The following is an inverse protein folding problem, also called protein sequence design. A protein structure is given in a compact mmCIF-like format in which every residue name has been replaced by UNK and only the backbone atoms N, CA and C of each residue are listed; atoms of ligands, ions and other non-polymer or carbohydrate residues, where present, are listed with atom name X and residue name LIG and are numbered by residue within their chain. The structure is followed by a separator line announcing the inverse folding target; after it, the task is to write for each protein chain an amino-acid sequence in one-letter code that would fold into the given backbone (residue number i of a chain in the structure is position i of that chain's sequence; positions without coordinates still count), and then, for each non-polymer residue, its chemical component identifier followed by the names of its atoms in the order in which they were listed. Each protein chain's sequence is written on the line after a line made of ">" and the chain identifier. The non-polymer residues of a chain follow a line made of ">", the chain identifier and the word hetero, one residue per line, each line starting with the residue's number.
data_IF_902182173230
#
_entry.id   IF_902182173230
#
_cell.length_a   1.000
_cell.length_b   1.000
_cell.length_c   1.000
_cell.angle_alpha   90.00
_cell.angle_beta   90.00
_cell.angle_gamma   90.00
#
_symmetry.space_group_name_H-M   'P 1'
#
loop_
_entity.id
_entity.type
_entity.pdbx_description
1 polymer ?
#
# COMPACT_ATOMS: atom_id res chain seq x y z
N UNK A 1 -4.35 9.90 -18.73
CA UNK A 1 -5.83 8.94 -18.69
C UNK A 1 -5.35 7.55 -18.69
N UNK A 2 -4.49 7.41 -20.27
CA UNK A 2 -4.64 6.18 -20.84
C UNK A 2 -2.91 6.00 -20.43
N UNK A 3 -2.09 6.52 -19.58
CA UNK A 3 -1.14 5.89 -19.02
C UNK A 3 -1.72 4.64 -17.45
N UNK A 4 -2.68 5.76 -16.98
CA UNK A 4 -3.35 5.29 -16.07
C UNK A 4 -3.90 4.23 -15.55
N UNK A 5 -4.05 3.39 -17.29
CA UNK A 5 -4.76 2.20 -17.84
C UNK A 5 -3.74 0.98 -18.15
N UNK A 6 -2.50 1.69 -18.05
CA UNK A 6 -1.47 0.57 -19.20
C UNK A 6 -0.76 -0.49 -18.23
N UNK A 7 -0.70 -1.83 -18.10
CA UNK A 7 0.21 -2.44 -17.29
C UNK A 7 1.88 -1.97 -17.84
N UNK A 8 2.29 -2.86 -16.43
CA UNK A 8 3.55 -2.01 -15.77
C UNK A 8 4.41 -3.04 -15.62
N UNK A 9 5.73 -3.01 -15.50
CA UNK A 9 6.45 -3.84 -14.75
C UNK A 9 5.81 -4.12 -13.61
N UNK A 10 5.90 -3.24 -12.79
CA UNK A 10 5.22 -3.24 -11.48
C UNK A 10 3.62 -3.85 -11.19
N UNK A 11 2.92 -3.20 -12.33
CA UNK A 11 1.45 -3.41 -11.81
C UNK A 11 1.14 -4.54 -13.45
N UNK A 12 1.84 -5.37 -12.89
CA UNK A 12 1.67 -7.04 -14.36
C UNK A 12 0.04 -7.71 -13.91
N UNK A 13 -0.87 -6.70 -14.27
CA UNK A 13 -2.23 -7.12 -13.47
C UNK A 13 -2.29 -8.30 -15.01
N UNK A 14 -1.76 -8.78 -15.78
CA UNK A 14 -2.19 -10.05 -17.10
C UNK A 14 -1.63 -10.90 -16.50
N UNK A 15 -0.94 -11.19 -15.40
CA UNK A 15 -0.36 -12.36 -15.30
C UNK A 15 -1.42 -13.35 -14.72
N UNK A 16 -1.47 -14.51 -14.38
CA UNK A 16 -2.21 -15.47 -14.56
C UNK A 16 -3.51 -15.46 -12.97
N UNK A 17 -2.25 -15.49 -12.15
CA UNK A 17 -2.35 -15.37 -10.07
C UNK A 17 -3.63 -14.66 -10.48
N UNK A 18 -4.00 -13.12 -11.22
CA UNK A 18 -5.12 -11.95 -10.81
C UNK A 18 -6.14 -12.70 -10.85
N UNK A 19 -6.30 -14.20 -12.11
CA UNK A 19 -7.39 -14.52 -12.21
C UNK A 19 -8.24 -15.15 -11.17
N UNK A 20 -7.69 -16.05 -10.38
CA UNK A 20 -7.76 -16.95 -9.28
C UNK A 20 -7.88 -16.07 -8.11
N UNK A 21 -7.54 -14.86 -7.82
CA UNK A 21 -7.22 -13.32 -6.93
C UNK A 21 -8.89 -12.47 -7.18
N UNK A 22 -9.01 -12.37 -8.05
CA UNK A 22 -10.23 -11.40 -8.31
C UNK A 22 -11.40 -12.33 -8.65
N UNK A 23 -11.51 -13.90 -9.06
CA UNK A 23 -12.98 -15.03 -9.40
C UNK A 23 -13.84 -14.52 -8.17
N UNK A 24 -13.63 -13.50 -7.25
CA UNK A 24 -15.25 -13.28 -6.51
C UNK A 24 -15.71 -11.62 -6.92
N UNK A 25 -14.98 -11.15 -7.62
CA UNK A 25 -15.11 -9.47 -8.33
C UNK A 25 -16.37 -9.92 -9.18
N UNK A 26 -17.40 -9.56 -8.96
CA UNK A 26 -18.39 -9.24 -10.10
C UNK A 26 -18.34 -8.10 -11.25
N UNK A 27 -17.78 -8.68 -12.29
CA UNK A 27 -17.25 -7.52 -13.18
C UNK A 27 -18.55 -6.79 -13.59
N UNK A 28 -20.18 -7.06 -13.08
CA UNK A 28 -21.00 -6.33 -14.09
C UNK A 28 -21.70 -5.45 -12.99
N UNK A 29 -20.76 -4.85 -12.09
CA UNK A 29 -20.74 -4.03 -11.67
C UNK A 29 -20.17 -2.32 -11.57
N UNK A 30 -20.72 -1.64 -11.48
CA UNK A 30 -20.27 -0.63 -11.52
C UNK A 30 -18.81 -0.04 -11.26
N UNK A 31 -17.75 0.51 -12.24
CA UNK A 31 -16.11 0.94 -11.45
C UNK A 31 -16.61 1.18 -10.44
N UNK A 32 -17.28 1.87 -9.79
CA UNK A 32 -17.23 2.11 -8.43
C UNK A 32 -17.64 0.84 -7.53
N UNK A 33 -18.25 0.85 -7.15
CA UNK A 33 -18.61 -1.05 -6.70
C UNK A 33 -17.45 -1.77 -6.71
N UNK A 34 -16.95 -1.50 -7.98
CA UNK A 34 -16.06 -3.12 -8.27
C UNK A 34 -14.57 -2.31 -7.38
N UNK A 35 -14.64 -0.83 -7.44
CA UNK A 35 -13.16 -0.27 -6.93
C UNK A 35 -13.12 -0.73 -5.50
N UNK A 36 -14.62 -0.41 -4.88
CA UNK A 36 -14.91 -0.57 -3.12
C UNK A 36 -14.32 -2.06 -2.62
N UNK A 37 -14.90 -2.99 -4.06
CA UNK A 37 -14.91 -4.47 -3.63
C UNK A 37 -13.34 -4.65 -3.91
N UNK A 38 -12.39 -4.32 -4.43
CA UNK A 38 -11.28 -4.05 -4.99
C UNK A 38 -10.54 -4.21 -3.58
N UNK A 39 -11.10 -2.53 -2.87
CA UNK A 39 -10.21 -1.71 -1.52
C UNK A 39 -10.32 -3.14 -0.40
N UNK A 40 -11.88 -3.65 -0.53
CA UNK A 40 -11.95 -4.28 0.96
C UNK A 40 -10.97 -5.64 0.73
N UNK A 41 -11.24 -6.55 -0.98
CA UNK A 41 -10.29 -7.10 -0.99
C UNK A 41 -8.83 -7.38 -0.66
N UNK A 42 -8.20 -6.22 -0.72
CA UNK A 42 -6.91 -6.31 -0.76
C UNK A 42 -6.45 -5.46 0.90
N UNK A 43 -7.46 -5.08 0.96
CA UNK A 43 -7.30 -4.64 3.02
C UNK A 43 -7.27 -5.49 3.23
N UNK A 44 -8.06 -6.10 3.52
CA UNK A 44 -9.11 -7.57 4.53
C UNK A 44 -7.96 -9.12 3.96
N UNK A 45 -7.61 -9.40 2.78
CA UNK A 45 -6.83 -10.57 2.23
C UNK A 45 -5.43 -10.53 2.95
N UNK A 46 -4.72 -9.98 3.25
CA UNK A 46 -3.69 -9.72 3.35
C UNK A 46 -3.38 -9.70 5.09
N UNK A 47 -2.41 -9.68 5.93
CA UNK A 47 -2.18 -9.36 7.05
C UNK A 47 -1.26 -8.37 7.06
N UNK A 48 -1.72 -7.09 7.62
CA UNK A 48 -0.83 -6.07 7.98
C UNK A 48 1.00 -6.14 8.26
N UNK A 49 1.85 -6.27 7.82
CA UNK A 49 3.09 -6.34 8.04
C UNK A 49 4.06 -5.16 7.92
N UNK A 50 4.45 -4.68 8.90
CA UNK A 50 5.42 -3.48 8.48
C UNK A 50 6.78 -3.85 8.98
N UNK A 51 6.97 -5.01 9.15
CA UNK A 51 8.11 -5.74 9.77
C UNK A 51 9.05 -6.57 8.68
N UNK A 52 8.39 -7.05 7.95
CA UNK A 52 9.01 -7.40 6.80
C UNK A 52 8.73 -6.62 5.03
N UNK A 53 10.01 -5.80 4.91
CA UNK A 53 10.04 -5.12 4.18
C UNK A 53 10.80 -5.49 3.05
N UNK A 54 10.10 -5.61 1.62
CA UNK A 54 10.75 -6.03 0.63
C UNK A 54 10.86 -4.86 -0.46
N UNK A 55 11.91 -4.13 -0.66
CA UNK A 55 12.04 -3.07 -1.65
C UNK A 55 12.84 -3.38 -2.73
N UNK A 56 13.21 -4.89 -3.84
CA UNK A 56 13.50 -5.22 -4.42
C UNK A 56 12.54 -5.11 -5.22
N UNK A 57 13.20 -4.63 -6.92
CA UNK A 57 12.00 -5.34 -7.97
C UNK A 57 11.05 -6.13 -7.85
N UNK A 58 11.63 -7.21 -7.98
CA UNK A 58 11.07 -8.41 -7.80
C UNK A 58 9.39 -8.50 -6.44
N UNK A 59 10.01 -8.28 -5.40
CA UNK A 59 9.51 -7.90 -4.26
C UNK A 59 8.33 -7.17 -4.48
N UNK A 60 8.40 -6.03 -4.94
CA UNK A 60 7.23 -5.20 -5.11
C UNK A 60 6.59 -4.98 -6.95
N UNK A 61 7.00 -6.56 -7.63
CA UNK A 61 5.85 -6.81 -8.77
C UNK A 61 4.31 -7.25 -7.84
N UNK A 62 3.18 -6.64 -8.27
CA UNK A 62 2.12 -7.01 -7.89
C UNK A 62 1.46 -8.35 -7.99
N UNK A 63 2.10 -9.15 -9.19
CA UNK A 63 1.68 -10.35 -9.31
C UNK A 63 2.70 -11.72 -8.13
N UNK A 64 3.50 -11.10 -7.44
CA UNK A 64 3.99 -11.78 -6.33
C UNK A 64 3.63 -11.39 -4.96
N UNK A 65 3.12 -10.16 -4.76
CA UNK A 65 2.24 -9.79 -3.61
C UNK A 65 1.05 -10.19 -3.63
N UNK A 66 0.12 -11.06 -4.93
CA UNK A 66 -0.83 -12.11 -4.48
C UNK A 66 -0.26 -13.05 -3.67
N UNK A 67 1.15 -14.03 -4.36
CA UNK A 67 1.13 -14.64 -3.49
C UNK A 67 1.62 -14.84 -2.43
N UNK A 68 1.48 -13.54 -1.64
CA UNK A 68 2.16 -13.83 -0.12
C UNK A 68 0.81 -13.62 0.88
N UNK A 69 0.73 -13.85 2.09
CA UNK A 69 -0.01 -14.16 3.14
C UNK A 69 -0.09 -12.79 3.60
N UNK A 70 0.88 -12.15 3.99
CA UNK A 70 1.61 -10.71 4.47
C UNK A 70 1.45 -9.60 3.54
N UNK A 71 1.65 -8.46 3.93
CA UNK A 71 1.90 -7.03 2.98
C UNK A 71 1.98 -6.09 3.68
N UNK A 72 2.94 -4.86 3.38
CA UNK A 72 3.06 -3.71 4.32
C UNK A 72 2.05 -2.68 3.09
N UNK A 73 2.01 -1.24 3.40
CA UNK A 73 1.40 -0.38 2.97
C UNK A 73 1.62 -0.11 0.83
N UNK A 74 2.76 -0.18 0.84
CA UNK A 74 3.50 -0.12 -0.60
C UNK A 74 2.76 -1.53 -1.48
N UNK A 75 2.97 -2.22 -1.45
CA UNK A 75 2.80 -3.86 -1.72
C UNK A 75 1.16 -3.45 -1.97
N UNK A 76 0.29 -3.23 -0.92
CA UNK A 76 -1.12 -3.19 -0.86
C UNK A 76 -1.66 -2.03 -1.81
N UNK A 77 -0.58 -1.51 -1.73
CA UNK A 77 -1.07 -0.24 -2.84
C UNK A 77 -0.85 -0.29 -4.00
N UNK A 78 0.26 -1.16 -4.24
CA UNK A 78 0.64 -1.69 -5.67
C UNK A 78 -0.25 -2.79 -6.30
N UNK A 79 -0.97 -3.44 -5.61
CA UNK A 79 -1.72 -4.55 -6.02
C UNK A 79 -3.49 -4.17 -5.83
N UNK A 80 -3.29 -3.30 -5.15
CA UNK A 80 -4.96 -2.24 -5.55
C UNK A 80 -4.78 -1.81 -6.55
N UNK A 81 -4.03 -0.96 -7.12
CA UNK A 81 -3.53 0.21 -8.22
C UNK A 81 -3.64 -1.05 -9.29
N UNK A 82 -2.85 -2.53 -9.62
CA UNK A 82 -2.99 -3.36 -10.47
C UNK A 82 -3.98 -4.26 -10.71
N UNK A 83 -5.27 -4.50 -9.54
CA UNK A 83 -6.66 -4.88 -9.45
C UNK A 83 -7.13 -3.88 -10.04
N UNK A 84 -6.92 -2.53 -10.11
CA UNK A 84 -8.12 -1.52 -10.48
C UNK A 84 -7.99 -1.19 -11.94
N UNK A 85 -6.82 -1.06 -12.95
CA UNK A 85 -5.97 -1.31 -13.73
C UNK A 85 -6.89 -2.94 -14.84
N UNK A 86 -6.72 -3.86 -14.11
CA UNK A 86 -7.48 -4.50 -14.65
C UNK A 86 -9.19 -4.84 -14.86
N UNK A 87 -10.07 -3.68 -14.09
CA UNK A 87 -11.11 -3.53 -14.46
C UNK A 87 -11.61 -2.19 -15.25
N UNK A 88 -10.31 -1.76 -15.95
CA UNK A 88 -10.03 -0.54 -16.20
C UNK A 88 -10.43 0.32 -15.40
N UNK A 89 -10.56 0.74 -14.52
CA UNK A 89 -10.05 1.81 -13.72
C UNK A 89 -8.86 2.42 -13.63
N UNK A 90 -9.11 3.55 -13.95
CA UNK A 90 -7.68 4.33 -14.20
C UNK A 90 -6.96 4.62 -12.54
N UNK A 91 -5.96 3.92 -11.98
CA UNK A 91 -5.15 4.13 -10.70
C UNK A 91 -3.61 4.81 -11.23
N UNK A 92 -3.46 5.37 -10.07
CA UNK A 92 -1.72 5.39 -9.74
C UNK A 92 -1.47 5.43 -8.41
N UNK A 93 -0.37 5.46 -7.86
CA UNK A 93 0.41 5.28 -6.95
C UNK A 93 0.80 6.65 -6.17
N UNK A 94 0.80 6.85 -4.52
CA UNK A 94 0.89 7.96 -4.03
C UNK A 94 1.96 7.52 -3.07
N UNK A 95 2.93 8.48 -2.62
CA UNK A 95 3.86 7.98 -1.71
C UNK A 95 3.92 8.97 -0.86
N UNK A 96 4.02 8.57 0.45
CA UNK A 96 4.21 10.15 1.69
C UNK A 96 5.52 9.79 2.89
N UNK A 97 5.47 10.64 3.83
CA UNK A 97 6.26 10.39 4.70
C UNK A 97 5.14 10.46 5.70
N UNK A 98 5.60 9.84 6.78
CA UNK A 98 4.09 10.06 7.79
C UNK A 98 4.75 9.62 8.76
N UNK A 99 3.87 9.48 10.43
CA UNK A 99 4.04 9.27 11.43
C UNK A 99 2.97 8.36 12.54
N UNK A 100 3.38 7.37 12.70
CA UNK A 100 2.33 6.94 13.54
C UNK A 100 1.88 7.15 15.01
N UNK A 101 1.04 7.01 15.77
CA UNK A 101 1.43 7.19 16.81
C UNK A 101 0.58 6.16 17.79
N UNK A 102 0.60 4.88 17.41
CA UNK A 102 0.06 3.72 18.06
C UNK A 102 0.73 2.73 17.77
N UNK A 103 1.43 1.81 18.38
CA UNK A 103 1.78 0.28 18.46
C UNK A 103 2.88 0.05 17.50
N UNK A 104 3.54 1.63 17.47
CA UNK A 104 4.88 1.78 16.66
C UNK A 104 6.03 1.50 17.21
N UNK A 105 6.50 1.60 18.61
CA UNK A 105 7.47 1.75 19.23
C UNK A 105 8.44 0.61 19.02
N UNK A 106 8.20 -0.50 18.37
CA UNK A 106 8.84 -1.67 18.38
C UNK A 106 9.12 -1.43 16.52
N UNK A 107 8.51 -1.06 15.57
CA UNK A 107 9.02 -0.26 14.21
C UNK A 107 10.02 1.14 14.81
N UNK A 108 9.39 1.73 15.30
CA UNK A 108 10.70 3.15 15.72
C UNK A 108 11.54 2.73 16.08
N UNK A 109 11.88 1.81 17.01
CA UNK A 109 13.29 1.48 17.76
C UNK A 109 14.06 0.45 16.39
N UNK A 110 13.38 -0.13 15.40
CA UNK A 110 14.23 -0.78 14.27
C UNK A 110 14.70 0.44 13.09
N UNK A 111 13.55 1.04 12.68
CA UNK A 111 13.73 2.43 11.63
C UNK A 111 14.86 3.31 12.38
N UNK A 112 15.37 3.39 14.01
CA UNK A 112 15.16 4.26 14.97
C UNK A 112 15.25 5.50 14.08
N UNK A 113 14.26 5.64 13.78
CA UNK A 113 13.15 7.12 13.60
C UNK A 113 11.14 6.98 13.83
N UNK A 114 11.01 8.26 13.59
CA UNK A 114 9.51 8.07 14.24
C UNK A 114 8.92 8.25 12.59
N UNK A 115 9.36 8.47 11.57
CA UNK A 115 9.06 8.81 10.52
C UNK A 115 9.59 7.87 9.59
N UNK A 116 8.01 7.15 9.21
CA UNK A 116 7.77 6.07 8.07
C UNK A 116 7.98 6.89 7.30
N UNK A 117 8.70 6.35 6.18
CA UNK A 117 9.31 6.99 4.61
C UNK A 117 8.81 5.80 3.71
N UNK A 118 7.97 6.46 2.65
CA UNK A 118 7.85 5.70 1.54
C UNK A 118 6.34 4.67 2.15
N UNK A 119 5.58 5.76 3.24
CA UNK A 119 4.23 5.00 3.09
C UNK A 119 3.52 4.79 1.42
N UNK A 120 2.59 3.81 1.20
CA UNK A 120 2.37 3.92 0.25
C UNK A 120 0.52 4.30 0.04
N UNK A 121 -0.05 4.82 -0.64
CA UNK A 121 -1.34 5.11 -1.08
C UNK A 121 -1.96 4.43 -2.49
N UNK A 122 -3.36 4.48 -2.84
CA UNK A 122 -3.81 4.57 -4.00
C UNK A 122 -4.68 5.68 -4.51
N UNK A 123 -4.27 6.16 -5.91
CA UNK A 123 -5.51 6.89 -6.33
C UNK A 123 -6.29 5.97 -7.26
N UNK A 124 -7.48 6.43 -6.97
CA UNK A 124 -8.56 5.50 -8.50
C UNK A 124 -9.01 6.39 -9.39
N UNK A 125 -9.55 6.58 -10.60
CA UNK A 125 -10.35 7.73 -10.91
C UNK A 125 -11.93 7.34 -11.32
N UNK A 126 -12.40 7.85 -10.89
CA UNK A 126 -13.94 7.76 -10.61
C UNK A 126 -14.72 8.53 -10.37
N UNK A 127 -15.74 8.74 -11.33
CA UNK A 127 -16.88 9.84 -11.26
C UNK A 127 -15.81 11.17 -11.53
N UNK A 128 -15.03 11.23 -12.41
CA UNK A 128 -14.58 12.41 -13.02
C UNK A 128 -13.53 12.87 -11.97
N UNK A 129 -13.01 12.35 -10.95
CA UNK A 129 -12.32 12.70 -10.23
C UNK A 129 -10.90 11.54 -9.39
N UNK A 130 -10.44 11.75 -9.07
CA UNK A 130 -9.18 11.03 -8.27
C UNK A 130 -9.62 10.81 -7.08
N UNK A 131 -9.70 9.64 -6.31
CA UNK A 131 -10.14 9.44 -4.82
C UNK A 131 -8.95 8.68 -4.38
N UNK A 132 -8.31 9.16 -3.09
CA UNK A 132 -7.39 8.40 -2.71
C UNK A 132 -7.55 7.40 -1.65
N UNK A 133 -7.42 6.30 -1.39
CA UNK A 133 -7.69 5.34 -0.54
C UNK A 133 -6.20 4.60 -0.30
N UNK A 134 -6.20 3.86 1.02
CA UNK A 134 -5.01 3.58 2.10
C UNK A 134 -5.72 2.23 2.02
N UNK A 135 -5.00 1.02 1.69
CA UNK A 135 -6.08 -0.66 2.14
C UNK A 135 -4.58 -0.96 3.14
N UNK A 136 -4.05 -0.16 4.08
CA UNK A 136 -2.68 -0.99 4.76
C UNK A 136 -3.65 -1.67 5.91
N UNK A 137 -3.79 -1.47 6.25
CA UNK A 137 -4.35 -2.00 8.01
C UNK A 137 -5.70 -2.71 7.71
N UNK A 138 -5.31 -4.65 7.99
CA UNK A 138 -6.37 -5.19 7.66
C UNK A 138 -7.42 -5.27 8.88
N UNK A 139 -8.51 -5.34 9.31
CA UNK A 139 -9.50 -5.78 9.98
C UNK A 139 -8.82 -6.60 11.31
N UNK A 140 -7.93 -7.29 11.73
CA UNK A 140 -7.51 -8.74 12.01
C UNK A 140 -6.12 -7.08 13.45
N UNK A 141 -5.51 -6.85 12.44
CA UNK A 141 -4.49 -5.65 13.60
C UNK A 141 -5.87 -4.77 14.20
N UNK A 142 -6.42 -3.37 13.17
CA UNK A 142 -7.09 -2.99 13.43
C UNK A 142 -7.77 -3.09 15.06
N UNK A 143 -8.84 -4.45 15.09
CA UNK A 143 -9.15 -4.93 16.05
C UNK A 143 -7.99 -5.35 17.55
N UNK A 144 -6.83 -5.54 17.16
CA UNK A 144 -5.69 -5.69 18.22
C UNK A 144 -5.11 -4.51 18.36
N UNK A 145 -5.32 -3.65 17.61
CA UNK A 145 -4.62 -2.12 17.84
C UNK A 145 -6.03 -1.16 18.82
N UNK A 146 -7.17 -2.16 18.51
CA UNK A 146 -8.33 -1.33 19.12
C UNK A 146 -8.80 0.11 18.43
N UNK A 147 -8.56 0.29 17.20
CA UNK A 147 -8.80 1.10 16.33
C UNK A 147 -9.78 0.61 15.12
N UNK A 148 -10.74 1.34 14.62
CA UNK A 148 -12.08 1.11 14.07
C UNK A 148 -11.06 0.56 11.98
N UNK A 149 -11.45 -0.05 11.82
CA UNK A 149 -11.14 -0.33 10.19
C UNK A 149 -11.56 1.09 9.45
N UNK A 150 -10.58 1.43 8.44
CA UNK A 150 -10.23 2.55 7.24
C UNK A 150 -11.34 1.65 6.38
N UNK A 151 -12.41 2.50 6.16
CA UNK A 151 -13.45 2.33 5.14
C UNK A 151 -13.58 2.96 4.11
N UNK A 152 -14.00 2.76 2.74
CA UNK A 152 -13.95 3.73 1.76
C UNK A 152 -14.82 3.08 0.80
N UNK A 153 -15.74 4.98 0.64
CA UNK A 153 -17.35 4.69 -0.22
C UNK A 153 -16.59 4.87 -1.62
N UNK A 154 -15.75 5.30 -2.19
CA UNK A 154 -15.44 5.21 -4.04
C UNK A 154 -15.87 6.57 -4.23
N UNK A 155 -16.28 7.75 -3.03
CA UNK A 155 -16.59 8.84 -3.31
C UNK A 155 -15.36 10.43 -2.45
N UNK A 156 -15.04 9.86 -1.51
CA UNK A 156 -14.55 10.49 -0.30
C UNK A 156 -13.19 9.68 -0.15
N UNK A 157 -11.60 10.80 0.00
CA UNK A 157 -10.87 9.93 -0.02
C UNK A 157 -10.97 9.75 1.66
N UNK A 158 -10.22 8.22 1.64
CA UNK A 158 -9.87 7.52 3.20
C UNK A 158 -8.07 7.43 3.30
N UNK A 159 -7.36 8.45 4.00
CA UNK A 159 -6.35 8.45 3.95
C UNK A 159 -5.86 8.23 5.60
N UNK A 160 -6.72 8.50 6.43
CA UNK A 160 -6.26 8.94 7.57
C UNK A 160 -7.88 7.68 8.73
N UNK A 161 -6.81 7.05 9.36
CA UNK A 161 -7.53 6.32 10.34
C UNK A 161 -8.10 7.26 11.92
N UNK A 162 -8.81 7.57 12.29
CA UNK A 162 -9.35 8.18 13.49
C UNK A 162 -9.20 7.19 14.90
N UNK A 163 -8.68 7.89 15.71
CA UNK A 163 -8.33 7.39 16.97
C UNK A 163 -9.24 8.26 17.88
N UNK A 164 -9.36 7.48 19.03
CA UNK A 164 -10.56 8.50 20.09
C UNK A 164 -10.60 9.62 19.86
N UNK A 165 -12.07 10.10 19.28
CA UNK A 165 -12.64 11.40 18.82
C UNK A 165 -11.84 12.82 18.59
N UNK A 166 -10.33 12.79 18.92
CA UNK A 166 -9.60 13.98 18.76
C UNK A 166 -8.22 13.31 18.39
N UNK A 167 -7.78 12.28 17.99
CA UNK A 167 -6.19 12.05 18.14
C UNK A 167 -6.17 11.20 16.47
N UNK A 168 -5.22 11.72 16.01
CA UNK A 168 -4.94 10.80 14.43
C UNK A 168 -3.80 9.70 14.66
N UNK A 169 -4.34 8.68 14.03
CA UNK A 169 -3.80 7.56 13.99
C UNK A 169 -2.40 7.68 13.53
N UNK A 170 -2.39 8.32 12.62
CA UNK A 170 -1.24 8.45 11.69
C UNK A 170 -1.33 10.10 10.81
N UNK A 171 -0.29 10.71 10.38
CA UNK A 171 -0.40 12.12 10.20
C UNK A 171 1.09 12.41 8.90
N UNK A 172 0.32 12.73 8.19
CA UNK A 172 1.18 13.15 6.87
C UNK A 172 1.87 14.17 6.54
N UNK A 173 3.41 14.14 6.54
CA UNK A 173 4.63 15.01 7.04
C UNK A 173 4.90 15.56 5.64
N UNK A 174 4.98 14.51 4.76
CA UNK A 174 5.64 15.09 3.49
C UNK A 174 5.03 14.10 2.27
N UNK A 175 4.30 14.60 0.78
CA UNK A 175 4.04 13.88 -0.09
C UNK A 175 4.96 14.26 -0.95
N UNK A 176 5.54 12.78 -1.74
CA UNK A 176 6.37 12.53 -2.97
C UNK A 176 5.35 12.91 -4.13
N UNK A 177 4.48 12.64 -4.09
CA UNK A 177 3.25 13.21 -5.38
C UNK A 177 2.95 11.56 -5.78
N UNK A 178 2.32 11.44 -7.22
CA UNK A 178 1.78 10.53 -7.26
C UNK A 178 2.66 9.89 -8.46
N UNK A 179 2.41 8.65 -8.87
CA UNK A 179 3.26 8.53 -9.76
C UNK A 179 2.22 6.73 -10.73
N UNK A 180 2.70 6.98 -11.76
CA UNK A 180 2.06 5.95 -12.90
C UNK A 180 2.47 4.26 -12.60
N UNK A 181 3.77 4.10 -12.23
CA UNK A 181 4.30 3.12 -11.54
C UNK A 181 5.07 3.60 -10.44
N UNK A 182 5.75 2.12 -9.85
CA UNK A 182 5.99 2.18 -8.54
C UNK A 182 8.07 3.34 -9.00
N UNK A 183 8.37 4.09 -8.59
CA UNK A 183 9.28 5.17 -8.51
C UNK A 183 10.47 4.19 -7.86
N UNK A 184 10.66 3.11 -8.30
CA UNK A 184 11.72 2.43 -7.54
C UNK A 184 13.28 3.38 -6.70
N UNK A 185 13.50 3.98 -7.93
CA UNK A 185 15.07 4.41 -7.14
C UNK A 185 14.76 5.70 -6.38
N UNK A 186 13.84 6.51 -6.48
CA UNK A 186 13.75 7.25 -5.73
C UNK A 186 13.09 6.44 -4.13
N UNK A 187 13.07 5.15 -4.01
CA UNK A 187 12.14 4.62 -3.09
C UNK A 187 13.63 4.26 -2.21
N UNK A 188 14.48 3.62 -3.08
CA UNK A 188 15.65 3.20 -2.87
C UNK A 188 16.69 4.27 -1.88
N UNK A 189 16.22 5.41 -2.65
CA UNK A 189 17.29 6.49 -2.40
C UNK A 189 16.98 7.55 -1.00
N UNK A 190 15.52 7.12 -0.58
CA UNK A 190 14.99 8.07 0.11
C UNK A 190 14.77 6.99 1.47
N UNK A 191 14.80 5.65 1.13
CA UNK A 191 14.78 4.52 2.25
C UNK A 191 16.23 4.60 2.61
N UNK A 192 17.67 4.63 2.00
CA UNK A 192 18.72 5.13 2.34
C UNK A 192 19.38 5.88 3.25
N UNK A 193 18.30 7.21 2.73
CA UNK A 193 18.83 8.22 2.97
C UNK A 193 18.35 8.42 4.90
N UNK A 194 16.76 8.10 5.25
CA UNK A 194 16.48 7.65 6.67
C UNK A 194 16.56 7.00 7.21
N UNK A 195 17.27 5.69 6.67
CA UNK A 195 17.35 4.27 7.57
C UNK A 195 18.93 4.11 6.69
N UNK A 196 20.21 4.49 7.00
CA UNK A 196 21.27 4.34 6.58
C UNK A 196 22.18 3.04 7.38
N UNK A 197 21.79 2.57 8.41
CA UNK A 197 21.98 1.37 9.01
C UNK A 197 20.90 -0.18 8.39
N UNK A 198 20.16 0.40 7.72
CA UNK A 198 19.65 -0.88 6.91
C UNK A 198 19.86 -1.35 5.99
N UNK A 199 20.76 -0.22 5.21
CA UNK A 199 22.10 -0.88 4.32
C UNK A 199 23.34 -0.84 4.77
N UNK A 200 23.25 -1.00 5.88
CA UNK A 200 24.76 -1.34 6.15
C UNK A 200 25.95 -3.08 5.81
N UNK A 201 24.76 -3.47 5.53
CA UNK A 201 25.44 -4.85 5.47
C UNK A 201 25.46 -5.58 4.29
N UNK A 202 26.68 -5.99 3.77
CA UNK A 202 27.32 -6.32 2.57
C UNK A 202 26.56 -7.21 1.71
N UNK A 203 25.10 -7.90 2.31
CA UNK A 203 24.62 -8.68 1.40
C UNK A 203 23.30 -7.58 0.75
N UNK A 204 23.63 -7.34 -0.21
CA UNK A 204 22.84 -5.90 -0.83
C UNK A 204 21.19 -6.64 -1.14
N UNK A 205 20.51 -7.56 -0.20
CA UNK A 205 19.28 -7.91 0.16
C UNK A 205 18.26 -6.52 0.62
N UNK A 206 17.95 -6.11 -0.80
CA UNK A 206 16.08 -5.10 -0.73
C UNK A 206 15.21 -5.70 0.65
N UNK A 207 15.09 -6.76 1.19
CA UNK A 207 14.47 -7.27 1.98
C UNK A 207 15.02 -7.09 3.28
N UNK A 208 14.07 -6.55 4.33
CA UNK A 208 14.67 -6.39 5.42
C UNK A 208 13.37 -7.16 6.71
N UNK A 209 13.95 -8.06 7.36
CA UNK A 209 12.82 -8.47 8.48
C UNK A 209 13.51 -8.07 9.83
N UNK A 210 12.74 -7.62 10.55
CA UNK A 210 13.01 -7.27 11.93
C UNK A 210 12.42 -8.13 13.31
N UNK A 211 12.47 -9.64 12.66
CA UNK A 211 11.83 -10.39 13.88
C UNK A 211 13.09 -10.67 14.43
N UNK A 212 14.02 -11.15 13.85
CA UNK A 212 15.51 -11.46 14.39
C UNK A 212 16.14 -11.07 14.92
N UNK A 213 15.79 -9.60 15.81
CA UNK A 213 16.85 -9.00 16.56
C UNK A 213 16.53 -8.82 17.55
#
# INVERSE_FOLDING_TARGET
>A
MKNYLQETTFLNFSNEKFSDFLKEIDASKSKKEIAIDLYFLVRDKFTYDPYHLNISEEGLIASNVVSKKRAWCVEKSILLAACARKFEIPSRLGFAIVTNHIGVEKLESYLRRKEIVFHGYTELFLEDKWVKCTPSFDKNICRLSNVTPLDWDGATDSMFQEFEKEKRFMEYLHYYGEFEDVPIELMNSEMKKYYPHLFENEFNTREFSFIHL
#
